data_IF_383460220706
#
_entry.id   IF_383460220706
#
_cell.length_a   1.000
_cell.length_b   1.000
_cell.length_c   1.000
_cell.angle_alpha   90.00
_cell.angle_beta   90.00
_cell.angle_gamma   90.00
#
_symmetry.space_group_name_H-M   'P 1'
#
loop_
_entity.id
_entity.type
_entity.pdbx_description
1 polymer ?
#
# COMPACT_ATOMS: atom_id res chain seq x y z
N UNK A 1 -8.35 2.51 -12.25
CA UNK A 1 -9.88 2.03 -11.92
C UNK A 1 -9.55 0.99 -11.09
N UNK A 2 -10.43 1.17 -9.70
CA UNK A 2 -10.22 0.36 -8.65
C UNK A 2 -10.82 -1.23 -9.33
N UNK A 3 -9.94 -2.34 -9.07
CA UNK A 3 -10.27 -3.68 -9.17
C UNK A 3 -10.22 -4.27 -8.00
N UNK A 4 -11.26 -5.39 -8.11
CA UNK A 4 -11.33 -6.79 -6.35
C UNK A 4 -10.31 -7.49 -7.08
N UNK A 5 -9.36 -7.63 -6.66
CA UNK A 5 -8.45 -8.61 -6.89
C UNK A 5 -8.96 -10.69 -6.25
N UNK A 6 -8.22 -11.29 -7.26
CA UNK A 6 -8.58 -12.76 -7.07
C UNK A 6 -7.17 -13.14 -6.30
N UNK A 7 -6.09 -12.73 -5.89
CA UNK A 7 -4.81 -12.98 -5.19
C UNK A 7 -4.78 -12.54 -3.81
N UNK A 8 -6.15 -11.55 -3.18
CA UNK A 8 -6.36 -11.29 -1.78
C UNK A 8 -6.42 -13.12 -1.43
N UNK A 9 -6.66 -13.81 -2.24
CA UNK A 9 -7.07 -15.41 -1.94
C UNK A 9 -5.80 -16.20 -0.77
N UNK A 10 -4.18 -15.23 -1.28
CA UNK A 10 -3.30 -15.67 -0.88
C UNK A 10 -2.93 -14.75 0.77
N UNK A 11 -3.40 -13.56 0.59
CA UNK A 11 -3.50 -12.51 1.50
C UNK A 11 -4.00 -13.35 2.73
N UNK A 12 -5.33 -13.58 2.29
CA UNK A 12 -6.35 -14.43 3.10
C UNK A 12 -6.31 -15.59 3.68
N UNK A 13 -5.33 -16.27 2.77
CA UNK A 13 -5.18 -17.46 3.12
C UNK A 13 -3.82 -17.83 4.18
N UNK A 14 -2.99 -16.74 4.23
CA UNK A 14 -1.87 -16.70 5.36
C UNK A 14 -2.14 -16.17 6.65
N UNK A 15 -3.59 -15.05 6.42
CA UNK A 15 -4.04 -14.35 8.03
C UNK A 15 -4.74 -15.72 8.39
N UNK A 16 -5.23 -16.81 7.63
CA UNK A 16 -6.17 -18.06 8.02
C UNK A 16 -5.23 -18.41 8.62
N UNK A 17 -4.21 -18.91 8.14
CA UNK A 17 -3.05 -20.58 8.63
C UNK A 17 -3.01 -20.33 10.10
N UNK A 18 -3.03 -21.26 11.08
CA UNK A 18 -2.76 -21.23 12.17
C UNK A 18 -1.48 -20.97 12.91
N UNK A 19 -0.47 -21.45 11.97
CA UNK A 19 1.27 -21.33 12.31
C UNK A 19 1.24 -19.73 12.42
N UNK A 20 0.83 -18.86 10.83
CA UNK A 20 0.87 -17.47 11.01
C UNK A 20 0.13 -16.85 11.86
N UNK A 21 -1.22 -17.37 13.17
CA UNK A 21 -1.42 -16.51 13.53
C UNK A 21 -1.23 -16.53 14.90
N UNK A 22 -0.28 -17.90 15.20
CA UNK A 22 0.52 -17.99 16.44
C UNK A 22 1.72 -17.23 16.27
N UNK A 23 2.29 -16.43 15.44
CA UNK A 23 3.42 -15.85 15.64
C UNK A 23 3.15 -14.38 15.27
N UNK A 24 2.07 -14.08 14.63
CA UNK A 24 1.33 -12.55 14.39
C UNK A 24 -0.05 -12.31 15.42
N UNK A 25 -0.94 -13.81 15.66
CA UNK A 25 -1.88 -13.17 16.50
C UNK A 25 -2.84 -12.67 15.17
N UNK A 26 -4.40 -12.72 15.32
CA UNK A 26 -4.96 -12.49 14.57
C UNK A 26 -5.05 -11.36 13.94
N UNK A 27 -5.05 -11.25 12.90
CA UNK A 27 -5.57 -9.62 11.48
C UNK A 27 -6.85 -10.25 10.91
N UNK A 28 -8.09 -9.40 10.45
CA UNK A 28 -8.92 -8.85 9.84
C UNK A 28 -8.76 -8.22 8.68
N UNK A 29 -8.95 -8.57 7.37
CA UNK A 29 -8.92 -7.01 6.40
C UNK A 29 -10.07 -6.47 6.73
N UNK A 30 -9.83 -4.66 7.24
CA UNK A 30 -11.31 -4.19 7.07
C UNK A 30 -11.20 -2.95 5.98
N UNK A 31 -10.15 -2.86 5.36
CA UNK A 31 -10.50 -2.02 4.02
C UNK A 31 -9.81 -2.79 2.46
N UNK A 32 -10.76 -3.15 1.52
CA UNK A 32 -10.27 -4.15 0.93
C UNK A 32 -8.86 -3.57 0.31
N UNK A 33 -8.13 -4.55 -0.46
CA UNK A 33 -7.19 -4.22 -1.61
C UNK A 33 -7.45 -3.37 -2.09
N UNK A 34 -6.50 -2.03 -2.39
CA UNK A 34 -7.47 -1.56 -3.66
C UNK A 34 -5.84 -1.26 -4.44
N UNK A 35 -6.53 -1.30 -5.93
CA UNK A 35 -5.29 -1.53 -6.78
C UNK A 35 -5.40 -0.42 -7.82
N UNK A 36 -4.09 0.47 -7.61
CA UNK A 36 -3.72 1.47 -8.49
C UNK A 36 -3.04 0.65 -9.96
N UNK A 37 -3.65 1.17 -11.29
CA UNK A 37 -3.53 0.54 -12.55
C UNK A 37 -3.22 1.94 -13.43
N UNK A 38 -2.23 2.83 -13.70
CA UNK A 38 -1.82 3.63 -14.74
C UNK A 38 -2.51 3.57 -16.07
N UNK A 39 -2.04 2.38 -16.52
CA UNK A 39 -3.19 1.60 -18.33
C UNK A 39 -3.64 0.22 -17.75
N UNK A 40 -5.19 0.34 -17.46
CA UNK A 40 -5.42 -0.90 -17.17
C UNK A 40 -5.93 -1.99 -18.53
N UNK A 41 -5.08 -1.89 -19.31
CA UNK A 41 -4.83 -3.08 -20.38
C UNK A 41 -3.59 -3.38 -20.03
N UNK A 42 -2.69 -2.69 -19.68
CA UNK A 42 -1.67 -3.02 -19.02
C UNK A 42 -1.35 -5.08 -18.10
N UNK A 43 -2.61 -4.67 -17.53
CA UNK A 43 -2.80 -5.71 -16.39
C UNK A 43 -1.89 -5.86 -15.50
N UNK A 44 -0.72 -4.88 -15.21
CA UNK A 44 0.61 -4.45 -14.51
C UNK A 44 0.20 -3.64 -13.48
N UNK A 45 0.12 -4.43 -12.26
CA UNK A 45 -0.24 -2.77 -10.90
C UNK A 45 0.67 -2.48 -10.44
N UNK A 46 0.40 -0.88 -10.44
CA UNK A 46 1.63 0.21 -9.80
C UNK A 46 1.48 -0.21 -8.52
N UNK A 47 0.14 0.32 -7.88
CA UNK A 47 0.29 0.48 -6.44
C UNK A 47 -1.12 -0.41 -5.53
N UNK A 48 -0.74 -0.73 -4.62
CA UNK A 48 -1.84 -1.90 -3.64
C UNK A 48 -1.89 -1.16 -2.24
N UNK A 49 -3.04 -1.11 -1.79
CA UNK A 49 -3.34 -0.40 -0.41
C UNK A 49 -4.02 -1.63 0.37
N UNK A 50 -4.31 -2.35 1.50
CA UNK A 50 -4.90 -2.50 2.21
C UNK A 50 -4.87 -1.90 3.73
N UNK A 51 -5.88 -2.75 4.68
CA UNK A 51 -6.10 -2.06 5.89
C UNK A 51 -6.18 -3.44 6.82
N UNK A 52 -5.74 -4.16 7.42
CA UNK A 52 -5.66 -4.90 8.30
C UNK A 52 -6.14 -4.57 10.10
N UNK A 53 -7.11 -5.36 10.75
CA UNK A 53 -7.19 -4.92 12.16
C UNK A 53 -6.85 -6.15 12.76
N UNK A 54 -6.13 -5.69 13.86
CA UNK A 54 -5.78 -6.83 15.40
C UNK A 54 -5.70 -6.47 16.38
N UNK A 55 -5.56 -7.14 17.31
CA UNK A 55 -5.59 -6.93 18.97
C UNK A 55 -3.62 -6.44 19.43
N UNK A 56 -3.98 -4.89 20.08
CA UNK A 56 -2.49 -5.10 21.06
C UNK A 56 -2.66 -6.27 22.09
N UNK A 57 -1.32 -7.03 22.04
CA UNK A 57 -1.95 -7.34 23.24
C UNK A 57 -1.48 -7.60 24.49
N UNK A 58 -0.90 -5.87 24.35
CA UNK A 58 0.08 -5.43 25.90
C UNK A 58 -1.53 -4.61 26.60
N UNK A 59 -2.49 -3.86 25.41
CA UNK A 59 -3.55 -3.03 25.79
C UNK A 59 -4.72 -3.05 25.37
N UNK A 60 -5.28 -4.80 24.75
CA UNK A 60 -5.72 -4.83 24.31
C UNK A 60 -7.22 -3.63 23.59
N UNK A 61 -6.38 -2.82 23.09
CA UNK A 61 -7.09 -1.92 21.98
C UNK A 61 -6.80 -2.39 20.78
N UNK A 62 -8.03 -1.92 19.68
CA UNK A 62 -7.83 -2.10 18.14
C UNK A 62 -6.18 -1.82 18.08
N UNK A 63 -6.04 -2.90 16.91
CA UNK A 63 -4.41 -2.36 16.77
C UNK A 63 -4.85 -2.28 14.53
N UNK A 64 -4.61 -1.24 14.09
CA UNK A 64 -4.54 -1.36 12.46
C UNK A 64 -3.21 -1.40 11.87
N UNK A 65 -3.07 -1.72 11.09
CA UNK A 65 -1.54 -1.47 9.68
C UNK A 65 -2.47 -1.24 8.37
N UNK A 66 -2.05 -0.14 7.75
CA UNK A 66 -2.18 0.16 6.85
C UNK A 66 -1.02 -0.39 6.01
N UNK A 67 -1.07 -1.32 5.01
CA UNK A 67 -0.01 -1.66 4.20
C UNK A 67 -0.21 -1.80 2.74
N UNK A 68 1.38 -1.04 1.96
CA UNK A 68 1.23 -0.65 0.92
C UNK A 68 2.20 -1.26 0.46
N UNK A 69 2.26 -1.73 -0.86
CA UNK A 69 3.41 -2.56 -1.94
C UNK A 69 3.02 -1.32 -3.40
N UNK A 70 3.80 -0.70 -3.57
CA UNK A 70 4.11 -0.18 -5.29
C UNK A 70 5.04 -0.97 -5.85
N UNK A 71 6.00 -1.11 -5.66
CA UNK A 71 6.91 -1.67 -7.43
C UNK A 71 6.80 -3.24 -7.31
N UNK A 72 5.72 -3.16 -8.36
CA UNK A 72 5.80 -4.58 -9.09
C UNK A 72 7.06 -4.11 -10.27
N UNK A 73 8.06 -5.07 -10.44
CA UNK A 73 9.26 -4.65 -11.55
C UNK A 73 9.13 -4.65 -12.64
N UNK A 74 7.76 -5.05 -13.46
CA UNK A 74 6.87 -5.34 -14.60
C UNK A 74 6.39 -3.65 -15.07
N UNK A 75 6.52 -2.65 -13.83
CA UNK A 75 6.01 -1.32 -14.25
C UNK A 75 6.77 -0.30 -14.84
N UNK A 76 6.64 -0.28 -15.17
CA UNK A 76 8.42 1.03 -15.97
C UNK A 76 7.72 2.38 -15.38
N UNK A 77 6.32 2.47 -15.63
CA UNK A 77 5.63 3.54 -15.09
C UNK A 77 5.97 3.96 -13.39
N UNK A 78 5.93 3.16 -12.73
CA UNK A 78 5.83 3.09 -11.28
C UNK A 78 7.25 3.72 -10.86
N UNK A 79 8.19 2.18 -11.51
CA UNK A 79 9.53 2.93 -11.55
C UNK A 79 10.15 4.60 -11.96
N UNK A 80 9.71 4.37 -13.38
CA UNK A 80 10.37 5.93 -13.88
C UNK A 80 9.51 7.37 -13.36
N UNK A 81 8.57 7.10 -13.21
CA UNK A 81 7.89 8.13 -12.89
C UNK A 81 7.17 8.40 -11.63
N UNK A 82 7.40 7.67 -10.26
CA UNK A 82 6.78 7.34 -9.22
C UNK A 82 8.56 7.40 -8.04
N UNK A 83 9.36 6.30 -8.68
CA UNK A 83 10.68 6.13 -7.76
C UNK A 83 11.83 7.08 -8.39
N UNK A 84 11.93 7.15 -9.72
CA UNK A 84 13.06 7.33 -9.97
C UNK A 84 12.89 9.72 -10.34
N UNK A 85 11.33 9.86 -10.30
CA UNK A 85 11.34 11.08 -10.50
C UNK A 85 11.46 12.04 -8.85
N UNK A 86 13.15 11.83 -8.82
CA UNK A 86 13.27 12.92 -7.52
C UNK A 86 14.32 13.95 -7.40
N UNK A 87 14.41 14.27 -8.87
CA UNK A 87 14.78 15.45 -9.35
C UNK A 87 14.14 16.90 -9.47
N UNK A 88 12.91 16.55 -9.20
CA UNK A 88 11.40 17.74 -8.72
C UNK A 88 10.78 17.38 -7.80
N UNK A 89 10.70 18.76 -6.84
CA UNK A 89 10.38 18.55 -5.43
C UNK A 89 8.79 19.29 -5.94
N UNK A 90 8.44 19.39 -5.30
CA UNK A 90 7.26 19.79 -4.49
C UNK A 90 7.08 20.38 -3.26
N UNK A 91 6.23 20.99 -2.65
CA UNK A 91 5.66 21.39 -1.19
C UNK A 91 5.12 20.45 -0.90
N UNK A 92 5.52 19.88 0.36
CA UNK A 92 4.55 19.16 1.43
C UNK A 92 3.50 19.14 1.81
N UNK A 93 3.14 20.86 1.75
CA UNK A 93 1.94 21.28 2.29
C UNK A 93 1.93 22.98 1.49
N UNK A 94 0.56 23.25 1.12
CA UNK A 94 0.68 24.92 0.31
C UNK A 94 0.48 25.51 1.63
N UNK A 95 0.03 25.43 2.83
CA UNK A 95 -0.77 26.07 3.56
C UNK A 95 0.64 26.04 4.54
N UNK A 96 1.58 25.06 4.22
CA UNK A 96 2.85 25.33 5.61
C UNK A 96 4.29 25.12 4.81
N UNK A 97 4.91 26.05 3.71
CA UNK A 97 5.52 25.68 2.79
C UNK A 97 6.70 25.84 3.66
N UNK A 98 7.39 25.95 4.82
CA UNK A 98 8.33 25.78 5.47
C UNK A 98 8.84 24.13 5.74
N UNK A 99 7.62 23.34 6.12
CA UNK A 99 7.69 22.39 6.60
C UNK A 99 8.47 21.01 5.51
N UNK A 100 8.64 21.63 4.24
CA UNK A 100 10.04 21.37 3.73
C UNK A 100 8.90 20.42 2.10
N UNK A 101 9.70 19.53 1.19
CA UNK A 101 9.44 18.89 0.50
C UNK A 101 9.52 17.66 -0.40
N UNK A 102 8.99 17.23 -1.02
CA UNK A 102 8.89 15.96 -1.44
C UNK A 102 9.04 15.97 -2.67
N UNK A 103 9.55 14.86 -3.52
CA UNK A 103 9.65 14.29 -4.59
C UNK A 103 8.25 14.51 -5.18
N UNK A 104 8.28 14.90 -7.07
CA UNK A 104 7.61 15.04 -7.84
C UNK A 104 7.06 13.50 -7.70
N UNK A 105 7.73 12.35 -7.67
CA UNK A 105 7.23 10.80 -7.92
C UNK A 105 6.62 10.53 -6.62
N UNK A 106 7.06 11.14 -5.56
CA UNK A 106 6.17 10.36 -4.17
C UNK A 106 4.87 11.50 -4.30
N UNK A 107 4.69 12.45 -4.57
CA UNK A 107 3.55 13.28 -4.46
C UNK A 107 3.02 12.48 -5.54
N UNK A 108 3.20 12.00 -6.93
CA UNK A 108 1.91 10.92 -7.77
C UNK A 108 1.57 9.77 -7.28
N UNK A 109 2.61 8.89 -6.73
CA UNK A 109 2.19 7.91 -6.05
C UNK A 109 1.00 8.09 -4.73
#
# INVERSE_FOLDING_TARGET
MFANISDSNKLMADLADSNVQTKIGQWTIVWSPVIYDHDPKSQVWDNIMCVAKGQNLTTNNPQYVVAIAATNPQSVFDWLQEDVNTHNMVLWSSTNPEQGHISEGTNTG
#
